data_IF_825850917192
#
_entry.id   IF_825850917192
#
_cell.length_a   1.000
_cell.length_b   1.000
_cell.length_c   1.000
_cell.angle_alpha   90.00
_cell.angle_beta   90.00
_cell.angle_gamma   90.00
#
_symmetry.space_group_name_H-M   'P 1'
#
loop_
_entity.id
_entity.type
_entity.pdbx_description
1 polymer ?
#
# COMPACT_ATOMS: atom_id res chain seq x y z
N UNK A 1 2.45 -16.81 -21.92
CA UNK A 1 2.03 -15.76 -23.00
C UNK A 1 2.92 -14.44 -23.05
N UNK A 2 3.19 -14.27 -24.27
CA UNK A 2 4.32 -13.33 -24.14
C UNK A 2 3.08 -11.75 -24.38
N UNK A 3 3.56 -11.10 -23.79
CA UNK A 3 3.06 -9.87 -23.92
C UNK A 3 3.85 -8.40 -24.99
N UNK A 4 4.02 -8.94 -26.22
CA UNK A 4 4.76 -7.95 -26.68
C UNK A 4 4.79 -5.94 -27.14
N UNK A 5 3.56 -5.94 -26.78
CA UNK A 5 2.96 -4.28 -26.86
C UNK A 5 4.19 -3.99 -25.23
N UNK A 6 4.08 -4.47 -24.36
CA UNK A 6 4.65 -4.19 -22.98
C UNK A 6 6.16 -4.17 -23.06
N UNK A 7 6.56 -5.84 -23.51
CA UNK A 7 7.87 -5.26 -23.71
C UNK A 7 8.79 -4.49 -24.65
N UNK A 8 8.35 -4.16 -25.79
CA UNK A 8 8.17 -2.96 -26.63
C UNK A 8 7.94 -1.68 -25.77
N UNK A 9 7.03 -1.76 -25.10
CA UNK A 9 7.03 -0.20 -24.05
C UNK A 9 8.45 -0.10 -23.28
N UNK A 10 8.55 -1.22 -22.01
CA UNK A 10 10.00 -1.03 -21.63
C UNK A 10 10.93 -0.91 -22.03
N UNK A 11 10.80 -1.33 -23.10
CA UNK A 11 12.52 -1.45 -23.87
C UNK A 11 12.31 -0.38 -24.65
N UNK A 12 11.66 0.61 -25.10
CA UNK A 12 11.16 2.22 -24.95
C UNK A 12 11.32 3.41 -24.10
N UNK A 13 11.00 2.43 -22.86
CA UNK A 13 11.23 3.71 -21.80
C UNK A 13 12.76 3.38 -21.42
N UNK A 14 13.86 1.91 -21.76
CA UNK A 14 15.03 1.91 -21.29
C UNK A 14 16.08 2.83 -22.46
N UNK A 15 15.22 2.95 -23.33
CA UNK A 15 15.73 3.62 -24.62
C UNK A 15 16.09 5.16 -24.23
N UNK A 16 15.32 5.65 -23.50
CA UNK A 16 15.05 7.34 -23.69
C UNK A 16 15.91 7.78 -22.89
N UNK A 17 16.37 8.61 -23.75
CA UNK A 17 17.74 9.79 -22.48
C UNK A 17 16.57 10.12 -20.76
N UNK A 18 15.50 10.31 -21.20
CA UNK A 18 14.58 11.07 -19.96
C UNK A 18 12.88 9.92 -19.96
N UNK A 19 13.45 8.76 -19.27
CA UNK A 19 12.53 7.82 -19.07
C UNK A 19 10.90 8.21 -18.57
N UNK A 20 11.03 9.31 -17.85
CA UNK A 20 10.01 10.18 -17.26
C UNK A 20 9.13 10.54 -18.20
N UNK A 21 9.97 11.27 -19.12
CA UNK A 21 9.60 12.59 -19.79
C UNK A 21 9.23 12.11 -20.99
N UNK A 22 9.87 10.93 -21.13
CA UNK A 22 9.41 10.06 -22.39
C UNK A 22 8.12 9.71 -22.43
N UNK A 23 7.08 9.10 -21.24
CA UNK A 23 5.76 8.78 -20.62
C UNK A 23 5.49 9.86 -20.45
N UNK A 24 5.46 10.96 -19.52
CA UNK A 24 4.93 12.14 -19.30
C UNK A 24 4.39 13.24 -20.16
N UNK A 25 5.97 13.82 -20.89
CA UNK A 25 5.94 14.82 -21.80
C UNK A 25 6.08 14.55 -22.88
N UNK A 26 6.34 13.49 -23.77
CA UNK A 26 7.03 13.29 -24.75
C UNK A 26 6.08 12.64 -25.88
N UNK A 27 6.56 11.23 -26.48
CA UNK A 27 6.06 10.71 -27.58
C UNK A 27 4.49 9.60 -27.03
N UNK A 28 5.57 9.08 -25.51
CA UNK A 28 4.58 8.31 -24.79
C UNK A 28 3.42 8.87 -24.61
N UNK A 29 3.11 9.91 -23.86
CA UNK A 29 2.03 10.80 -23.20
C UNK A 29 1.02 10.78 -24.49
N UNK A 30 1.46 11.74 -25.70
CA UNK A 30 0.63 11.44 -27.07
C UNK A 30 0.01 10.08 -27.40
N UNK A 31 0.86 9.17 -27.49
CA UNK A 31 -0.13 7.63 -27.78
C UNK A 31 -0.98 7.20 -26.73
N UNK A 32 -0.33 7.90 -25.37
CA UNK A 32 -1.35 7.30 -24.11
C UNK A 32 -2.32 8.00 -24.25
N UNK A 33 -2.38 9.33 -24.57
CA UNK A 33 -3.88 10.09 -24.73
C UNK A 33 -4.82 9.80 -25.69
N UNK A 34 -3.92 9.34 -26.79
CA UNK A 34 -4.77 8.89 -28.11
C UNK A 34 -5.92 7.97 -27.46
N UNK A 35 -5.12 6.90 -27.31
CA UNK A 35 -5.87 5.71 -26.39
C UNK A 35 -6.60 5.94 -25.55
N UNK A 36 -6.99 6.78 -24.98
CA UNK A 36 -7.95 7.22 -23.63
C UNK A 36 -8.62 7.60 -24.26
N UNK A 37 -8.42 8.70 -24.89
CA UNK A 37 -9.58 9.81 -25.99
C UNK A 37 -10.59 8.64 -26.05
N UNK A 38 -10.53 8.12 -26.80
CA UNK A 38 -11.05 6.85 -27.31
C UNK A 38 -11.83 5.93 -26.65
N UNK A 39 -11.87 6.31 -25.53
CA UNK A 39 -12.58 5.30 -24.30
C UNK A 39 -13.10 6.29 -23.36
N UNK A 40 -13.66 7.25 -23.93
CA UNK A 40 -14.15 8.79 -22.60
C UNK A 40 -13.81 8.89 -21.46
N UNK A 41 -12.04 9.03 -21.22
CA UNK A 41 -11.51 9.33 -20.30
C UNK A 41 -11.18 10.56 -20.13
N UNK A 42 -11.33 11.24 -18.39
CA UNK A 42 -10.91 12.32 -18.37
C UNK A 42 -9.53 13.32 -17.85
N UNK A 43 -8.22 12.41 -18.80
CA UNK A 43 -7.45 12.05 -18.46
C UNK A 43 -7.01 13.29 -19.55
N UNK A 44 -6.17 14.45 -19.48
CA UNK A 44 -5.95 15.16 -20.10
C UNK A 44 -4.22 15.31 -20.49
N UNK A 45 -3.41 15.90 -21.48
CA UNK A 45 -1.95 16.40 -21.57
C UNK A 45 -1.51 16.99 -20.00
N UNK A 46 -2.04 17.93 -19.49
CA UNK A 46 -2.19 18.95 -18.22
C UNK A 46 -1.72 18.09 -17.39
N UNK A 47 -2.63 17.34 -16.96
CA UNK A 47 -2.66 16.09 -15.95
C UNK A 47 -1.45 15.27 -16.30
N UNK A 48 -0.88 14.91 -17.44
CA UNK A 48 0.23 14.14 -17.31
C UNK A 48 1.17 14.67 -17.45
N UNK A 49 1.99 16.07 -17.88
CA UNK A 49 2.88 17.07 -17.27
C UNK A 49 2.86 17.17 -16.41
N UNK A 50 1.64 17.75 -15.29
CA UNK A 50 1.33 17.91 -13.76
C UNK A 50 2.13 17.29 -13.39
N UNK A 51 1.86 15.61 -13.63
CA UNK A 51 2.57 14.48 -12.85
C UNK A 51 3.95 14.38 -12.26
N UNK A 52 3.76 14.49 -10.70
CA UNK A 52 5.27 14.52 -10.17
C UNK A 52 5.23 13.89 -9.25
N UNK A 53 6.31 12.81 -8.50
CA UNK A 53 6.56 11.61 -7.39
C UNK A 53 7.05 13.15 -6.15
N UNK A 54 6.17 13.40 -5.11
CA UNK A 54 5.94 14.04 -3.91
C UNK A 54 7.08 13.00 -3.02
N UNK A 55 8.44 13.54 -2.70
CA UNK A 55 9.32 13.05 -1.50
C UNK A 55 9.55 13.71 -0.47
N UNK A 56 8.71 13.36 0.18
CA UNK A 56 8.50 13.19 2.12
C UNK A 56 8.50 12.79 2.91
N UNK A 57 9.31 13.74 3.98
CA UNK A 57 9.92 12.98 4.91
C UNK A 57 9.00 11.52 5.46
N UNK A 58 9.37 10.23 6.34
CA UNK A 58 8.47 9.77 6.49
C UNK A 58 8.19 10.10 7.97
N UNK A 59 6.52 10.00 8.25
CA UNK A 59 5.64 9.75 9.93
C UNK A 59 7.10 8.91 10.71
N UNK A 60 7.07 9.05 11.61
CA UNK A 60 8.36 8.52 12.60
C UNK A 60 7.12 8.25 13.93
N UNK A 61 7.25 6.94 14.66
CA UNK A 61 6.81 6.88 15.73
C UNK A 61 7.79 5.86 16.62
N UNK A 62 8.36 6.24 18.03
CA UNK A 62 9.18 5.54 18.93
C UNK A 62 7.98 4.86 20.00
N UNK A 63 8.45 3.36 19.79
CA UNK A 63 7.82 2.41 20.13
C UNK A 63 8.45 1.18 20.21
N UNK A 64 8.48 0.83 21.95
CA UNK A 64 8.80 -0.87 22.11
C UNK A 64 10.33 -0.62 22.10
N UNK A 65 11.29 0.36 21.90
CA UNK A 65 12.64 0.24 21.66
C UNK A 65 12.68 0.51 20.28
N UNK A 66 12.12 0.54 19.21
CA UNK A 66 12.14 0.89 18.21
C UNK A 66 11.62 1.91 17.38
N UNK A 67 12.31 2.81 16.24
CA UNK A 67 11.56 3.79 15.46
C UNK A 67 10.83 3.13 14.67
N UNK A 68 9.57 3.25 14.15
CA UNK A 68 8.45 3.20 13.08
C UNK A 68 8.35 4.09 11.97
N UNK A 69 9.03 3.73 11.22
CA UNK A 69 9.03 5.08 9.82
C UNK A 69 7.89 4.37 8.76
N UNK A 70 6.80 5.23 8.34
CA UNK A 70 6.23 5.05 7.09
C UNK A 70 6.10 6.34 6.62
N UNK A 71 4.96 6.30 5.27
CA UNK A 71 4.77 7.64 4.32
C UNK A 71 3.69 8.28 5.42
N UNK A 72 3.58 9.03 5.07
CA UNK A 72 2.24 10.44 5.40
C UNK A 72 1.33 10.39 4.82
N UNK A 73 0.38 10.99 5.36
CA UNK A 73 -1.18 10.80 4.11
C UNK A 73 -0.55 11.09 2.79
N UNK A 74 -1.49 10.62 1.56
CA UNK A 74 -2.90 10.43 2.09
C UNK A 74 -2.64 8.83 2.28
N UNK A 75 -1.72 8.04 2.86
CA UNK A 75 -1.60 6.81 3.08
C UNK A 75 -1.76 6.92 4.39
N UNK A 76 -3.03 5.60 4.72
CA UNK A 76 -3.37 5.15 6.16
C UNK A 76 -2.27 4.48 7.05
N UNK A 77 -1.35 4.73 6.94
CA UNK A 77 0.19 4.35 7.91
C UNK A 77 -0.21 5.13 9.19
N UNK A 78 -0.61 6.30 9.65
CA UNK A 78 -1.08 6.39 11.17
C UNK A 78 -1.79 5.78 11.76
N UNK A 79 -3.17 5.23 10.89
CA UNK A 79 -3.61 4.47 11.49
C UNK A 79 -3.10 3.11 11.79
N UNK A 80 -2.35 2.38 11.28
CA UNK A 80 -1.11 1.37 11.60
C UNK A 80 -0.60 1.19 13.19
N UNK A 81 0.19 2.86 12.94
CA UNK A 81 0.95 2.97 14.29
C UNK A 81 0.34 3.31 15.25
N UNK A 82 -1.30 3.27 15.44
CA UNK A 82 -2.16 4.37 16.45
C UNK A 82 -2.38 2.62 16.70
N UNK A 83 -2.90 1.79 16.06
CA UNK A 83 -3.47 0.67 15.95
C UNK A 83 -2.17 -0.24 17.19
N UNK A 84 -1.01 -0.66 16.55
CA UNK A 84 -0.05 -0.69 17.04
C UNK A 84 0.69 -0.34 18.50
N UNK A 85 0.36 0.73 18.29
CA UNK A 85 0.63 1.63 19.99
C UNK A 85 -0.44 0.83 20.90
N UNK A 86 -1.40 1.40 20.44
CA UNK A 86 -2.21 0.71 21.60
C UNK A 86 -2.43 -0.58 21.73
N UNK A 87 -1.98 -1.31 21.22
CA UNK A 87 -1.71 -3.31 21.44
C UNK A 87 -0.06 -3.42 22.60
N UNK A 88 0.01 -2.92 22.06
CA UNK A 88 1.70 -2.76 22.92
C UNK A 88 1.31 -1.76 24.62
N UNK A 89 0.59 -1.34 24.57
CA UNK A 89 0.11 -0.50 25.99
C UNK A 89 -0.07 -1.72 27.48
N UNK A 90 1.31 -1.69 28.13
CA UNK A 90 1.24 -2.62 29.62
C UNK A 90 -0.55 -3.47 29.96
N UNK A 91 -1.50 -2.32 29.65
CA UNK A 91 -2.95 -2.50 29.84
C UNK A 91 -3.32 -4.05 29.12
N UNK A 92 -2.45 -4.34 28.34
CA UNK A 92 -2.65 -5.12 27.48
C UNK A 92 -1.83 -6.33 27.32
N UNK A 93 -2.51 -7.69 27.72
CA UNK A 93 -1.66 -9.16 28.28
C UNK A 93 -1.81 -10.07 27.09
N UNK A 94 -0.98 -11.28 27.11
CA UNK A 94 -1.24 -12.22 26.37
C UNK A 94 -2.25 -12.93 25.51
N UNK A 95 -3.19 -12.44 26.56
CA UNK A 95 -4.72 -13.41 25.48
C UNK A 95 -4.56 -12.57 24.15
N UNK A 96 -4.25 -11.36 24.16
CA UNK A 96 -4.63 -10.35 22.73
C UNK A 96 -3.73 -11.01 21.72
N UNK A 97 -3.07 -12.04 21.06
CA UNK A 97 -3.06 -12.40 19.97
C UNK A 97 -3.97 -13.14 19.40
N UNK A 98 -5.32 -13.85 20.42
CA UNK A 98 -6.28 -13.90 19.77
C UNK A 98 -7.43 -12.80 19.96
N UNK A 99 -7.23 -11.64 21.05
CA UNK A 99 -8.56 -10.91 20.58
C UNK A 99 -8.03 -9.56 20.16
N UNK A 100 -6.73 -9.83 19.65
CA UNK A 100 -6.67 -8.32 18.25
C UNK A 100 -6.85 -9.08 16.94
N UNK A 101 -6.53 -10.36 16.99
CA UNK A 101 -7.72 -11.11 15.86
C UNK A 101 -8.83 -11.03 15.57
N UNK A 102 -9.52 -11.08 16.95
CA UNK A 102 -10.93 -11.20 17.49
C UNK A 102 -11.57 -9.55 17.26
N UNK A 103 -10.44 -8.53 16.99
CA UNK A 103 -11.10 -6.91 17.26
C UNK A 103 -10.66 -6.50 15.96
N UNK A 104 -9.60 -6.66 15.06
CA UNK A 104 -8.48 -6.54 14.22
C UNK A 104 -9.40 -7.45 12.77
N UNK A 105 -9.93 -8.60 13.40
CA UNK A 105 -10.54 -9.46 12.18
C UNK A 105 -11.08 -8.81 11.28
N UNK A 106 -11.60 -9.34 9.63
CA UNK A 106 -12.18 -8.60 8.88
C UNK A 106 -13.90 -8.98 9.25
N UNK A 107 -14.23 -10.11 10.20
CA UNK A 107 -15.46 -10.11 10.92
C UNK A 107 -16.32 -9.05 12.07
N UNK A 108 -14.72 -8.73 12.46
CA UNK A 108 -14.52 -7.73 14.03
C UNK A 108 -15.30 -6.24 13.30
N UNK A 109 -14.24 -6.36 12.84
CA UNK A 109 -14.43 -4.74 11.84
C UNK A 109 -15.51 -4.59 11.11
N UNK A 110 -16.30 -5.67 10.48
CA UNK A 110 -17.29 -5.38 9.50
C UNK A 110 -18.45 -5.12 11.18
N UNK A 111 -18.49 -6.16 12.42
CA UNK A 111 -19.39 -6.28 13.42
C UNK A 111 -19.35 -4.71 13.75
N UNK A 112 -18.43 -4.37 14.35
CA UNK A 112 -17.86 -3.07 14.38
C UNK A 112 -18.46 -2.39 13.36
N UNK A 113 -18.66 -2.29 12.27
CA UNK A 113 -18.75 -0.77 11.41
C UNK A 113 -20.55 -1.16 11.15
N UNK A 114 -21.15 -2.26 11.50
CA UNK A 114 -22.17 -2.13 11.18
C UNK A 114 -23.05 -1.84 12.88
N UNK A 115 -22.44 -1.80 13.64
CA UNK A 115 -23.02 -0.85 15.09
C UNK A 115 -22.76 0.56 14.89
N UNK A 116 -21.99 1.28 14.35
CA UNK A 116 -21.66 2.29 14.06
C UNK A 116 -22.76 2.81 13.04
N UNK A 117 -23.07 2.07 12.23
CA UNK A 117 -23.99 2.45 10.73
C UNK A 117 -25.06 3.22 11.71
N UNK A 118 -25.79 3.85 10.46
CA UNK A 118 -27.41 4.44 10.24
C UNK A 118 -27.51 3.24 9.57
N UNK A 119 -28.76 3.20 9.88
CA UNK A 119 -29.82 1.59 9.04
C UNK A 119 -30.15 1.74 8.05
N UNK A 120 -29.79 2.48 7.13
CA UNK A 120 -30.04 2.94 5.74
C UNK A 120 -28.60 2.86 4.94
N UNK A 121 -27.78 2.40 5.10
CA UNK A 121 -25.97 3.09 4.48
C UNK A 121 -26.05 1.17 3.40
N UNK A 122 -25.92 1.09 2.54
CA UNK A 122 -25.62 0.06 1.82
C UNK A 122 -24.56 -0.59 2.29
N UNK A 123 -24.70 -1.94 2.44
CA UNK A 123 -23.69 -3.30 2.96
C UNK A 123 -22.59 -3.07 2.22
N UNK A 124 -21.24 -3.02 3.09
CA UNK A 124 -19.68 -2.95 2.37
C UNK A 124 -19.15 -4.12 2.59
N UNK A 125 -18.84 -4.83 2.00
CA UNK A 125 -18.10 -6.33 2.15
C UNK A 125 -16.54 -5.25 2.55
N UNK A 126 -16.24 -5.35 3.41
CA UNK A 126 -14.74 -4.59 3.91
C UNK A 126 -13.44 -5.87 3.32
N UNK A 127 -12.74 -5.56 2.36
CA UNK A 127 -12.37 -5.93 2.09
C UNK A 127 -10.70 -5.51 2.33
N UNK A 128 -10.01 -5.68 3.29
CA UNK A 128 -8.47 -5.27 3.71
C UNK A 128 -7.25 -5.27 2.95
N UNK A 129 -7.16 -5.55 1.79
CA UNK A 129 -6.57 -5.66 0.69
C UNK A 129 -6.52 -5.66 -0.36
N UNK A 130 -5.88 -4.58 -1.44
CA UNK A 130 -6.34 -4.64 -2.66
C UNK A 130 -5.63 -5.92 -3.52
N UNK A 131 -6.22 -6.38 -4.19
CA UNK A 131 -6.12 -8.08 -4.73
C UNK A 131 -5.04 -7.73 -5.84
N UNK A 132 -4.94 -6.20 -6.50
CA UNK A 132 -3.94 -6.01 -8.01
C UNK A 132 -2.89 -5.12 -6.84
N UNK A 133 -2.09 -5.44 -5.86
CA UNK A 133 -1.21 -4.98 -4.66
C UNK A 133 -0.03 -6.06 -4.52
N UNK A 134 0.93 -5.29 -4.76
CA UNK A 134 2.59 -6.19 -4.45
C UNK A 134 3.34 -5.72 -3.53
N UNK A 135 4.41 -5.97 -2.85
CA UNK A 135 5.05 -5.36 -2.01
C UNK A 135 6.77 -5.90 -2.35
N UNK A 136 7.92 -4.64 -2.45
CA UNK A 136 9.47 -4.93 -2.19
C UNK A 136 9.68 -4.76 -1.16
N UNK A 137 10.97 -5.52 -0.77
CA UNK A 137 11.31 -5.58 0.92
C UNK A 137 12.62 -5.78 0.59
N UNK A 138 13.75 -5.02 0.65
CA UNK A 138 15.12 -5.00 0.36
C UNK A 138 16.14 -4.32 1.47
N UNK A 139 17.02 -5.01 1.81
CA UNK A 139 17.79 -4.57 2.46
C UNK A 139 19.50 -4.57 1.68
N UNK A 140 20.27 -3.42 1.59
CA UNK A 140 21.92 -4.44 1.04
C UNK A 140 23.08 -4.36 2.45
N UNK A 141 23.63 -4.77 1.55
CA UNK A 141 25.26 -5.24 2.64
C UNK A 141 26.05 -3.87 3.58
N UNK A 142 25.38 -2.52 2.88
CA UNK A 142 25.85 -1.16 3.20
C UNK A 142 24.39 -0.47 4.53
N UNK A 143 23.40 -1.64 4.58
CA UNK A 143 22.51 -0.93 5.36
C UNK A 143 21.53 -0.39 4.76
N UNK A 144 21.27 0.07 3.32
CA UNK A 144 20.32 0.72 2.90
C UNK A 144 19.58 -0.41 2.41
N UNK A 145 18.26 0.58 3.10
CA UNK A 145 16.55 -0.12 2.86
C UNK A 145 15.48 0.36 2.34
N UNK A 146 14.97 -0.53 1.40
CA UNK A 146 13.46 -0.44 0.79
C UNK A 146 12.71 -0.72 1.10
N UNK A 147 11.05 -0.22 0.98
CA UNK A 147 10.02 -0.95 1.75
C UNK A 147 9.05 -0.30 0.68
N UNK A 148 8.47 -0.90 -0.48
CA UNK A 148 7.90 -0.40 -1.20
C UNK A 148 6.53 -1.15 -1.42
N UNK A 149 5.13 -0.51 -1.26
CA UNK A 149 4.02 -1.12 -1.91
C UNK A 149 3.44 -0.55 -3.16
N UNK A 150 2.97 -1.14 -3.97
CA UNK A 150 2.23 -0.60 -5.05
C UNK A 150 1.27 -1.66 -5.43
N UNK A 151 -0.01 -0.60 -5.91
CA UNK A 151 -1.42 -1.58 -6.28
C UNK A 151 -1.79 -0.63 -7.72
N UNK A 152 -2.97 -1.31 -7.98
CA UNK A 152 -3.85 -1.23 -9.00
C UNK A 152 -5.16 -1.14 -8.52
N UNK A 153 -5.13 -1.31 -6.93
CA UNK A 153 -6.69 -1.86 -6.87
C UNK A 153 -6.98 -3.06 -6.59
N UNK A 154 -7.73 -3.20 -7.53
CA UNK A 154 -8.38 -4.65 -7.54
C UNK A 154 -7.74 -5.27 -8.65
N UNK A 155 -7.72 -6.85 -8.73
CA UNK A 155 -6.95 -7.49 -9.87
C UNK A 155 -7.13 -6.70 -11.42
N UNK A 156 -6.26 -6.35 -11.92
CA UNK A 156 -6.18 -5.64 -12.78
C UNK A 156 -6.75 -4.58 -12.92
N UNK A 157 -7.07 -3.72 -11.47
CA UNK A 157 -7.44 -2.24 -11.61
C UNK A 157 -8.86 -2.28 -12.27
N UNK A 158 -9.03 -0.92 -13.18
CA UNK A 158 -10.15 -1.07 -13.78
C UNK A 158 -10.48 -1.81 -14.62
N UNK A 159 -9.42 -2.64 -15.07
CA UNK A 159 -9.40 -3.53 -16.56
C UNK A 159 -9.60 -2.97 -17.85
N UNK A 160 -9.17 -1.90 -17.48
CA UNK A 160 -8.24 -0.96 -18.66
C UNK A 160 -7.42 -1.31 -19.05
N UNK A 161 -6.70 -2.32 -20.42
CA UNK A 161 -5.36 -2.56 -20.89
C UNK A 161 -4.81 -1.38 -22.01
N UNK A 162 -3.98 -0.49 -22.19
CA UNK A 162 -3.32 0.59 -22.89
C UNK A 162 -2.67 -0.34 -23.86
N UNK A 163 -2.63 0.35 -24.63
CA UNK A 163 -1.78 0.26 -26.20
C UNK A 163 -0.29 -0.32 -25.94
N UNK A 164 0.20 -0.15 -24.50
CA UNK A 164 1.29 -0.18 -23.85
C UNK A 164 1.39 -1.61 -23.21
N UNK A 165 0.02 -2.01 -23.53
CA UNK A 165 0.15 -3.47 -22.42
C UNK A 165 0.11 -3.51 -20.96
N UNK A 166 0.02 -2.15 -20.60
CA UNK A 166 -0.35 -2.70 -18.91
C UNK A 166 -1.68 -2.11 -18.83
N UNK A 167 -2.01 -2.38 -17.55
CA UNK A 167 -3.64 -2.25 -17.01
C UNK A 167 -3.59 -0.88 -16.14
N UNK A 168 -4.57 0.10 -16.31
CA UNK A 168 -4.44 0.84 -15.70
C UNK A 168 -5.41 1.25 -13.89
N UNK A 169 -4.90 1.71 -13.15
CA UNK A 169 -5.96 1.35 -11.56
C UNK A 169 -6.93 1.59 -11.85
N UNK A 170 -7.67 1.18 -10.48
CA UNK A 170 -8.94 1.88 -9.82
C UNK A 170 -8.92 3.10 -8.90
N UNK A 171 -7.69 3.72 -8.68
CA UNK A 171 -7.47 4.13 -7.66
C UNK A 171 -8.46 5.52 -6.92
N UNK A 172 -8.94 5.82 -8.04
CA UNK A 172 -9.88 6.90 -8.13
C UNK A 172 -11.05 6.97 -7.28
N UNK A 173 -11.44 5.24 -6.92
CA UNK A 173 -12.38 4.78 -6.20
C UNK A 173 -12.31 4.67 -4.90
N UNK A 174 -11.28 4.67 -4.08
CA UNK A 174 -11.00 5.29 -2.50
C UNK A 174 -11.35 7.03 -2.47
N UNK A 175 -11.89 7.48 -3.25
CA UNK A 175 -12.39 9.01 -2.94
C UNK A 175 -13.52 8.13 -2.39
N UNK A 176 -14.52 9.51 -2.32
CA UNK A 176 -15.28 9.78 -0.90
C UNK A 176 -16.27 10.00 -2.04
N UNK A 177 -17.33 9.49 -2.06
CA UNK A 177 -18.96 9.55 -2.77
C UNK A 177 -20.38 9.68 -2.42
N UNK A 178 -20.87 11.06 -1.92
CA UNK A 178 -22.48 10.78 -1.34
C UNK A 178 -22.81 11.22 -0.15
N UNK A 179 -23.75 11.48 0.80
CA UNK A 179 -23.60 11.77 2.29
C UNK A 179 -23.18 10.58 3.40
N UNK A 180 -22.67 9.87 3.08
CA UNK A 180 -21.01 9.22 3.54
C UNK A 180 -20.09 9.23 3.23
N UNK A 181 -18.87 8.64 3.40
CA UNK A 181 -17.78 8.75 2.76
C UNK A 181 -17.89 8.81 1.55
N UNK A 182 -18.23 10.79 1.70
CA UNK A 182 -18.15 11.17 0.13
C UNK A 182 -18.86 12.25 0.02
N UNK A 183 -19.62 13.03 1.41
CA UNK A 183 -19.61 13.74 1.15
C UNK A 183 -18.65 15.28 0.60
N UNK A 184 -19.74 16.20 0.31
CA UNK A 184 -18.70 17.35 -0.53
C UNK A 184 -17.70 18.16 0.86
N UNK A 185 -18.43 17.84 2.04
CA UNK A 185 -18.15 18.20 3.64
C UNK A 185 -16.80 16.80 3.79
N UNK A 186 -16.71 15.91 3.20
CA UNK A 186 -15.31 14.98 3.77
C UNK A 186 -14.11 15.17 3.19
N UNK A 187 -13.18 15.26 3.97
CA UNK A 187 -11.89 15.53 3.96
C UNK A 187 -11.17 14.70 2.51
N UNK A 188 -11.79 13.76 2.02
CA UNK A 188 -11.24 12.70 1.59
C UNK A 188 -12.89 12.62 -0.01
N UNK A 189 -13.02 14.18 -0.25
CA UNK A 189 -13.99 13.91 -1.02
C UNK A 189 -13.45 14.32 -2.65
N UNK A 190 -13.63 13.65 -3.73
CA UNK A 190 -12.57 14.06 -5.05
C UNK A 190 -12.72 15.80 -5.33
N UNK A 191 -11.47 15.97 -5.44
CA UNK A 191 -11.37 17.66 -6.01
C UNK A 191 -9.95 17.25 -7.08
N UNK A 192 -9.88 18.26 -8.22
CA UNK A 192 -9.15 18.47 -8.74
C UNK A 192 -7.52 18.60 -8.85
N UNK A 193 -6.81 17.22 -9.27
CA UNK A 193 -4.97 17.51 -8.92
C UNK A 193 -5.01 16.58 -7.03
N UNK A 194 -6.41 16.53 -6.65
CA UNK A 194 -5.70 15.56 -5.18
C UNK A 194 -6.13 14.50 -5.65
N UNK A 195 -5.09 13.62 -4.67
CA UNK A 195 -4.53 12.40 -4.39
C UNK A 195 -5.76 11.69 -3.12
N UNK A 196 -6.73 10.60 -3.78
CA UNK A 196 -7.34 9.65 -2.84
C UNK A 196 -6.60 9.27 -1.65
N UNK A 197 -7.30 8.95 -0.18
CA UNK A 197 -6.76 8.01 0.62
C UNK A 197 -6.08 6.74 -0.20
N UNK A 198 -5.11 6.17 0.55
CA UNK A 198 -4.99 5.02 0.13
C UNK A 198 -4.16 4.03 1.71
N UNK A 199 -4.71 2.47 0.95
CA UNK A 199 -4.24 1.62 2.13
C UNK A 199 -3.19 1.15 2.18
N UNK A 200 -2.00 1.41 0.85
CA UNK A 200 -0.40 0.55 0.57
C UNK A 200 0.02 1.78 1.83
N UNK A 201 0.72 0.99 2.99
CA UNK A 201 1.54 0.86 4.08
C UNK A 201 3.05 0.12 4.17
N UNK A 202 3.81 0.57 3.69
CA UNK A 202 5.46 -0.02 4.02
C UNK A 202 5.67 0.85 5.17
N UNK A 203 6.67 0.20 5.92
CA UNK A 203 7.08 0.36 6.75
C UNK A 203 8.87 -0.03 7.50
N UNK A 204 8.80 0.62 7.56
CA UNK A 204 10.86 0.42 8.18
C UNK A 204 10.79 0.33 9.65
N UNK A 205 11.20 -1.13 10.61
CA UNK A 205 11.48 -0.79 11.86
C UNK A 205 13.01 -0.72 12.21
N UNK A 206 13.43 0.62 12.69
CA UNK A 206 14.67 0.98 13.16
C UNK A 206 15.31 0.41 14.20
N UNK A 207 16.15 -0.26 14.91
CA UNK A 207 16.40 -0.46 16.37
C UNK A 207 17.97 0.20 15.97
N UNK A 208 18.63 0.42 17.42
CA UNK A 208 20.06 0.74 17.18
C UNK A 208 20.64 1.23 16.51
N UNK A 209 19.97 1.92 15.46
CA UNK A 209 20.68 2.73 14.48
C UNK A 209 20.34 2.05 12.60
N UNK A 210 20.04 0.73 13.25
CA UNK A 210 19.93 -0.36 11.83
C UNK A 210 18.55 -1.17 11.63
N UNK A 211 18.38 -1.29 10.62
CA UNK A 211 16.94 -1.89 10.04
C UNK A 211 17.03 -2.80 10.75
N UNK A 212 15.39 -2.89 11.82
CA UNK A 212 15.33 -4.05 12.20
C UNK A 212 14.08 -5.05 11.85
N UNK A 213 13.49 -4.44 10.80
CA UNK A 213 12.48 -5.26 9.98
C UNK A 213 11.82 -4.01 8.92
N UNK A 214 11.54 -4.83 7.78
CA UNK A 214 10.54 -4.22 6.92
C UNK A 214 9.61 -5.16 6.51
N UNK A 215 8.01 -4.30 6.06
CA UNK A 215 7.35 -4.63 6.36
C UNK A 215 5.92 -3.89 5.05
N UNK A 216 4.97 -4.22 4.32
CA UNK A 216 4.55 -3.84 3.51
C UNK A 216 3.44 -3.96 2.80
N UNK A 217 2.15 -3.47 2.48
CA UNK A 217 1.07 -3.91 1.49
C UNK A 217 0.32 -3.03 1.70
N UNK A 218 -1.36 -3.52 1.18
CA UNK A 218 -2.32 -2.67 1.25
C UNK A 218 -3.22 -3.63 2.62
N UNK A 219 -3.12 -4.39 2.70
CA UNK A 219 -3.88 -5.05 4.19
C UNK A 219 -3.11 -4.67 5.32
N UNK A 220 -3.87 -3.16 5.69
CA UNK A 220 -3.53 -2.56 6.73
C UNK A 220 -4.07 -3.20 8.04
N UNK A 221 -4.71 -4.27 8.74
CA UNK A 221 -4.50 -5.24 10.02
C UNK A 221 -3.36 -6.26 9.40
N UNK A 222 -2.79 -6.72 8.30
CA UNK A 222 -1.88 -7.56 7.69
C UNK A 222 -0.42 -6.74 8.68
N UNK A 223 -0.54 -5.54 8.35
CA UNK A 223 0.78 -4.89 7.99
C UNK A 223 0.49 -4.65 9.76
N UNK A 224 -0.81 -3.92 10.38
CA UNK A 224 -0.59 -4.14 12.39
C UNK A 224 -0.10 -5.34 12.38
N UNK A 225 -0.46 -6.64 12.15
CA UNK A 225 -0.12 -7.59 12.87
C UNK A 225 1.64 -7.93 12.69
N UNK A 226 2.25 -7.59 11.30
CA UNK A 226 3.49 -8.09 11.06
C UNK A 226 4.44 -6.94 11.75
N UNK A 227 3.67 -5.42 11.94
CA UNK A 227 4.72 -4.57 12.95
C UNK A 227 4.58 -5.39 14.63
N UNK A 228 3.52 -5.61 14.67
CA UNK A 228 3.38 -6.14 16.52
C UNK A 228 4.23 -6.96 16.37
N UNK A 229 4.00 -8.37 15.55
CA UNK A 229 5.26 -9.63 15.26
C UNK A 229 6.20 -8.88 15.90
N UNK A 230 6.82 -8.13 14.87
CA UNK A 230 8.40 -7.91 14.83
C UNK A 230 9.01 -7.16 15.79
N UNK A 231 7.83 -6.17 16.66
CA UNK A 231 8.26 -5.16 18.38
C UNK A 231 7.94 -6.52 19.12
N UNK A 232 7.35 -7.31 19.75
CA UNK A 232 7.26 -8.27 20.63
C UNK A 232 8.25 -9.78 20.40
N UNK A 233 8.51 -9.78 19.20
CA UNK A 233 9.68 -10.73 18.64
C UNK A 233 8.28 -12.39 19.01
N UNK A 234 7.52 -12.18 18.98
CA UNK A 234 6.32 -13.37 19.23
C UNK A 234 5.81 -13.64 17.99
N UNK A 235 6.04 -15.16 17.53
CA UNK A 235 6.38 -15.94 16.98
C UNK A 235 4.91 -16.26 16.53
N UNK A 236 3.72 -15.44 15.72
CA UNK A 236 2.56 -15.88 15.31
C UNK A 236 2.79 -16.72 14.12
N UNK A 237 2.76 -18.25 13.58
CA UNK A 237 3.29 -18.88 12.46
C UNK A 237 1.88 -18.68 11.58
N UNK A 238 1.12 -17.81 11.50
CA UNK A 238 -0.38 -17.74 10.86
C UNK A 238 -0.88 -16.49 10.18
N UNK A 239 0.14 -15.16 10.61
CA UNK A 239 -0.46 -14.20 8.99
C UNK A 239 0.15 -14.74 7.85
N UNK A 240 -1.04 -15.24 7.19
CA UNK A 240 -1.29 -15.41 5.65
C UNK A 240 -1.62 -13.55 5.22
N UNK A 241 -0.50 -13.61 4.29
CA UNK A 241 -0.46 -12.88 3.37
C UNK A 241 0.40 -10.97 3.63
N UNK A 242 0.60 -10.83 4.57
CA UNK A 242 1.51 -9.76 4.52
C UNK A 242 3.02 -10.28 4.91
N UNK A 243 4.00 -9.56 3.91
CA UNK A 243 5.85 -10.04 4.06
C UNK A 243 6.34 -9.03 4.75
N UNK A 244 7.40 -9.77 5.82
CA UNK A 244 7.58 -9.31 7.19
C UNK A 244 9.36 -9.78 6.80
N UNK A 245 9.93 -9.14 6.70
CA UNK A 245 11.30 -9.36 6.52
C UNK A 245 12.20 -8.67 8.13
N UNK A 246 12.69 -9.86 8.71
CA UNK A 246 12.69 -9.02 10.15
C UNK A 246 14.77 -9.91 10.56
N UNK A 247 15.23 -9.15 11.02
CA UNK A 247 16.48 -9.54 11.52
C UNK A 247 16.75 -10.17 12.47
N UNK A 248 17.63 -11.06 12.37
CA UNK A 248 18.57 -12.05 12.68
C UNK A 248 19.35 -11.77 13.14
N UNK A 249 20.34 -13.32 13.85
CA UNK A 249 21.79 -13.42 13.99
C UNK A 249 22.78 -13.23 12.69
N UNK A 250 21.57 -13.80 11.73
CA UNK A 250 22.48 -14.31 10.62
C UNK A 250 21.99 -13.36 9.49
N UNK A 251 21.41 -12.39 9.70
CA UNK A 251 20.77 -10.95 8.44
C UNK A 251 19.27 -11.15 8.82
N UNK A 252 18.46 -10.37 7.45
CA UNK A 252 17.12 -10.25 7.25
C UNK A 252 16.41 -11.62 6.77
N UNK A 253 15.30 -12.14 7.49
CA UNK A 253 14.83 -13.38 7.42
C UNK A 253 13.28 -13.35 6.81
N UNK A 254 12.86 -13.64 6.35
CA UNK A 254 11.60 -13.64 5.84
C UNK A 254 10.95 -14.36 6.85
N UNK A 255 9.51 -14.07 7.54
CA UNK A 255 8.75 -14.82 8.49
C UNK A 255 7.27 -14.62 7.91
N UNK A 256 7.03 -15.18 6.46
CA UNK A 256 6.08 -15.85 5.93
C UNK A 256 5.56 -16.74 5.47
N UNK A 257 4.76 -17.23 5.23
CA UNK A 257 4.60 -18.84 4.92
C UNK A 257 4.37 -18.75 3.40
N UNK A 258 4.13 -17.48 2.88
CA UNK A 258 3.45 -17.42 1.75
C UNK A 258 4.56 -17.85 0.26
N UNK A 259 4.29 -18.58 -0.71
CA UNK A 259 4.86 -19.10 -1.76
C UNK A 259 4.74 -18.56 -2.76
N UNK A 260 3.97 -16.95 -2.90
CA UNK A 260 3.82 -16.49 -3.68
C UNK A 260 5.07 -15.23 -3.98
N UNK A 261 5.37 -15.09 -2.64
CA UNK A 261 6.85 -14.16 -2.35
C UNK A 261 8.02 -14.79 -2.89
N UNK A 262 8.56 -13.93 -3.69
CA UNK A 262 9.57 -14.25 -4.53
C UNK A 262 11.01 -13.51 -3.59
N UNK A 263 12.07 -14.49 -3.12
CA UNK A 263 12.54 -14.35 -2.77
C UNK A 263 14.19 -13.87 -3.43
N UNK A 264 14.91 -13.38 -3.42
CA UNK A 264 16.19 -12.88 -4.29
C UNK A 264 17.08 -13.30 -2.84
N UNK A 265 18.32 -13.24 -2.94
CA UNK A 265 19.70 -13.07 -2.45
C UNK A 265 20.62 -12.35 -3.16
#
# INVERSE_FOLDING_TARGET
MLCPALADFLQELADAENPVDYFYRGQGSTKFLKSMHEKDSFITLEDMEDCESEVQPAVKMFLAGHTLCGPPPPSIYSVVQLAVAAMIDPVFDETISKDARELTGKDAVQHTLQRFRSRYGPEIEYESTEQGSFSVLVEDEMGDAVAMTSSLGDKFGNRELTEFGFFMNNAMGSFAYGTQRGSPQSRNAPLPAKCPVTQMSPVIGIKDDQVAFLTGGTDYLGVTASVFQALTSRHSSNSEGTPLLSRRTNGLTLLNRDKSLLVGY
#
